data_IF_820584385975
#
_entry.id   IF_820584385975
#
_cell.length_a   1.000
_cell.length_b   1.000
_cell.length_c   1.000
_cell.angle_alpha   90.00
_cell.angle_beta   90.00
_cell.angle_gamma   90.00
#
_symmetry.space_group_name_H-M   'P 1'
#
loop_
_entity.id
_entity.type
_entity.pdbx_description
1 polymer ?
#
# COMPACT_ATOMS: atom_id res chain seq x y z
N UNK A 1 20.10 7.47 -14.10
CA UNK A 1 20.23 7.94 -12.57
C UNK A 1 18.47 8.50 -12.21
N UNK A 2 17.80 8.44 -13.21
CA UNK A 2 16.07 8.39 -12.64
C UNK A 2 15.59 7.09 -12.50
N UNK A 3 16.67 5.92 -13.02
CA UNK A 3 16.06 5.07 -12.66
C UNK A 3 16.48 4.28 -10.92
N UNK A 4 17.85 4.78 -10.84
CA UNK A 4 18.14 4.52 -9.17
C UNK A 4 17.42 5.49 -7.89
N UNK A 5 16.94 7.04 -8.45
CA UNK A 5 16.01 7.59 -7.73
C UNK A 5 14.68 7.00 -7.51
N UNK A 6 14.19 6.68 -8.80
CA UNK A 6 12.63 5.84 -8.78
C UNK A 6 12.57 4.66 -7.62
N UNK A 7 13.88 3.98 -7.97
CA UNK A 7 13.95 2.56 -7.33
C UNK A 7 14.33 2.99 -6.03
N UNK A 8 15.03 3.79 -5.66
CA UNK A 8 15.00 4.25 -3.84
C UNK A 8 12.95 4.76 -3.29
N UNK A 9 12.80 5.52 -4.30
CA UNK A 9 11.39 5.86 -3.24
C UNK A 9 10.12 4.67 -3.90
N UNK A 10 10.48 3.91 -4.84
CA UNK A 10 9.72 2.51 -4.59
C UNK A 10 10.01 1.80 -3.58
N UNK A 11 11.32 2.10 -3.24
CA UNK A 11 11.60 0.61 -2.35
C UNK A 11 11.14 0.97 -0.52
N UNK A 12 11.39 2.46 -0.45
CA UNK A 12 10.95 3.18 0.95
C UNK A 12 9.33 2.65 1.07
N UNK A 13 8.56 3.89 -0.25
CA UNK A 13 7.39 3.64 -0.20
C UNK A 13 5.91 2.26 -0.20
N UNK A 14 7.33 1.31 -0.65
CA UNK A 14 6.54 -0.17 -0.67
C UNK A 14 6.95 -0.72 0.71
N UNK A 15 7.84 -0.83 1.33
CA UNK A 15 8.71 -1.17 2.46
C UNK A 15 7.86 -0.58 3.61
N UNK A 16 7.21 0.83 4.06
CA UNK A 16 6.02 1.36 4.44
C UNK A 16 5.41 1.11 4.73
N UNK A 17 4.30 0.85 3.43
CA UNK A 17 3.24 -0.22 3.05
C UNK A 17 3.07 -1.70 3.65
N UNK A 18 3.67 -2.58 2.86
CA UNK A 18 3.95 -3.94 3.13
C UNK A 18 4.17 -3.67 4.68
N UNK A 19 5.29 -3.37 5.26
CA UNK A 19 5.51 -3.48 6.13
C UNK A 19 4.63 -2.99 7.38
N UNK A 20 3.69 -2.10 7.16
CA UNK A 20 2.82 -1.33 8.10
C UNK A 20 1.66 -2.76 7.70
N UNK A 21 1.27 -2.98 6.42
CA UNK A 21 0.14 -4.50 6.96
C UNK A 21 0.25 -5.23 7.16
N UNK A 22 1.93 -5.83 7.43
CA UNK A 22 2.74 -6.96 7.68
C UNK A 22 2.36 -6.84 9.20
N UNK A 23 2.25 -5.71 9.99
CA UNK A 23 2.88 -5.57 11.11
C UNK A 23 1.07 -5.21 11.80
N UNK A 24 0.41 -4.73 11.10
CA UNK A 24 -0.99 -4.42 11.41
C UNK A 24 -1.85 -6.23 11.58
N UNK A 25 -0.98 -7.04 10.79
CA UNK A 25 -1.58 -8.30 10.67
C UNK A 25 -0.85 -9.28 11.62
N UNK A 26 0.25 -9.39 11.99
CA UNK A 26 0.71 -10.06 12.95
C UNK A 26 1.73 -9.43 14.25
N UNK A 27 1.60 -8.52 14.24
CA UNK A 27 1.67 -7.55 16.02
C UNK A 27 0.13 -6.54 15.81
N UNK A 28 -0.95 -6.94 15.91
CA UNK A 28 -1.70 -5.62 15.76
C UNK A 28 -1.45 -4.53 16.70
N UNK A 29 -0.98 -4.75 18.47
CA UNK A 29 -0.85 -4.22 19.53
C UNK A 29 0.22 -3.13 18.83
N UNK A 30 1.15 -3.63 18.36
CA UNK A 30 2.58 -2.61 17.62
C UNK A 30 2.07 -1.87 16.49
N UNK A 31 1.00 -2.27 15.87
CA UNK A 31 0.57 -1.38 14.83
C UNK A 31 -0.03 -0.09 15.19
N UNK A 32 -1.00 -0.13 16.25
CA UNK A 32 -1.41 0.58 16.96
C UNK A 32 -0.80 1.51 17.63
N UNK A 33 0.44 0.82 18.18
CA UNK A 33 0.99 2.15 18.95
C UNK A 33 2.15 2.58 18.07
N UNK A 34 2.47 2.30 16.42
CA UNK A 34 2.81 3.22 15.53
C UNK A 34 2.39 3.98 14.84
N UNK A 35 0.75 4.26 14.83
CA UNK A 35 -0.38 4.97 14.19
C UNK A 35 -0.67 3.95 12.92
N UNK A 36 -0.05 3.06 12.70
CA UNK A 36 -0.19 1.90 11.63
C UNK A 36 -1.56 1.30 11.65
N UNK A 37 -2.14 1.37 12.57
CA UNK A 37 -3.35 0.87 12.35
C UNK A 37 -4.22 1.66 14.07
N UNK A 38 -5.81 1.84 13.60
CA UNK A 38 -6.61 1.77 14.41
C UNK A 38 -6.94 0.96 15.61
N UNK A 39 -6.92 1.69 16.71
CA UNK A 39 -7.47 0.48 17.94
C UNK A 39 -8.88 0.19 17.95
N UNK A 40 -9.02 -0.79 18.00
CA UNK A 40 -10.46 -1.85 18.13
C UNK A 40 -11.50 -1.00 18.94
N UNK A 41 -11.28 -0.46 20.00
CA UNK A 41 -11.86 0.65 20.65
C UNK A 41 -12.71 1.68 19.52
N UNK A 42 -11.90 2.34 18.64
CA UNK A 42 -12.24 3.39 18.22
C UNK A 42 -13.07 3.45 16.76
N UNK A 43 -12.88 1.83 16.73
CA UNK A 43 -13.72 1.43 14.96
C UNK A 43 -15.22 0.34 15.44
N UNK A 44 -15.64 0.54 14.59
CA UNK A 44 -16.67 -0.52 14.59
C UNK A 44 -16.04 -2.28 14.48
N UNK A 45 -16.48 -3.33 15.10
CA UNK A 45 -16.06 -4.68 14.53
C UNK A 45 -16.63 -4.52 13.09
N UNK A 46 -17.33 -4.55 12.36
CA UNK A 46 -17.23 -4.74 11.10
C UNK A 46 -16.27 -4.36 9.83
N UNK A 47 -15.56 -2.83 10.65
CA UNK A 47 -14.55 -2.25 9.67
C UNK A 47 -13.18 -2.99 10.66
N UNK A 48 -13.38 -3.28 11.79
CA UNK A 48 -11.91 -3.47 12.38
C UNK A 48 -11.63 -5.14 11.42
N UNK A 49 -12.68 -6.60 11.27
CA UNK A 49 -12.98 -7.08 10.56
C UNK A 49 -12.53 -7.17 8.79
N UNK A 50 -13.04 -6.15 8.73
CA UNK A 50 -12.33 -5.64 6.97
C UNK A 50 -10.73 -5.68 7.24
N UNK A 51 -10.51 -4.55 7.98
CA UNK A 51 -8.89 -4.10 7.51
C UNK A 51 -8.09 -5.34 8.34
N UNK A 52 -8.72 -6.42 9.54
CA UNK A 52 -7.89 -7.29 9.24
C UNK A 52 -7.18 -8.41 8.09
N UNK A 53 -8.67 -8.23 7.48
CA UNK A 53 -8.44 -8.96 6.28
C UNK A 53 -7.72 -8.75 5.31
N UNK A 54 -7.85 -7.16 4.94
CA UNK A 54 -6.89 -6.17 4.24
C UNK A 54 -5.62 -6.67 4.64
N UNK A 55 -4.97 -6.24 5.95
CA UNK A 55 -4.15 -6.28 6.02
C UNK A 55 -3.15 -7.72 5.89
N UNK A 56 -3.63 -8.43 6.38
CA UNK A 56 -3.58 -10.12 6.00
C UNK A 56 -3.08 -10.43 4.68
N UNK A 57 -4.26 -10.07 3.39
CA UNK A 57 -3.91 -9.80 2.13
C UNK A 57 -3.05 -9.00 1.27
N UNK A 58 -2.76 -8.29 1.83
CA UNK A 58 -1.50 -7.04 1.50
C UNK A 58 -0.47 -7.61 2.17
N UNK A 59 -0.88 -8.03 3.24
CA UNK A 59 1.11 -8.62 3.57
C UNK A 59 1.26 -9.59 2.50
N UNK A 60 0.80 -10.83 1.56
CA UNK A 60 1.06 -11.84 1.01
C UNK A 60 0.73 -11.22 -0.40
N UNK A 61 0.36 -9.72 -0.18
CA UNK A 61 0.72 -9.26 -2.25
C UNK A 61 1.21 -8.15 -2.79
N UNK A 62 1.69 -7.15 -1.33
CA UNK A 62 2.13 -5.52 -1.35
C UNK A 62 3.68 -5.89 -1.50
N UNK A 63 4.08 -6.88 -1.08
CA UNK A 63 6.01 -7.11 -1.34
C UNK A 63 6.54 -7.17 -2.98
N UNK A 64 5.43 -7.95 -3.58
CA UNK A 64 5.62 -7.76 -5.00
C UNK A 64 6.38 -6.25 -5.94
N UNK A 65 5.41 -4.96 -5.43
CA UNK A 65 6.32 -3.40 -5.02
C UNK A 65 7.66 -3.48 -4.47
N UNK A 66 7.88 -3.89 -3.41
CA UNK A 66 9.01 -3.52 -2.64
C UNK A 66 9.95 -4.62 -3.85
N UNK A 67 9.95 -5.57 -4.32
CA UNK A 67 10.90 -6.44 -5.24
C UNK A 67 10.90 -6.06 -6.62
N UNK A 68 9.91 -5.08 -6.91
CA UNK A 68 9.96 -4.35 -8.06
C UNK A 68 10.99 -3.01 -8.08
N UNK A 69 10.99 -2.29 -6.72
CA UNK A 69 11.89 -1.30 -6.23
C UNK A 69 13.08 -1.88 -6.31
N UNK A 70 13.65 -2.83 -5.55
CA UNK A 70 14.85 -3.92 -5.54
C UNK A 70 15.55 -4.30 -6.80
N UNK A 71 14.62 -4.34 -7.60
CA UNK A 71 15.18 -5.19 -8.88
C UNK A 71 15.76 -4.04 -10.07
N UNK A 72 14.89 -3.07 -9.67
CA UNK A 72 15.34 -1.85 -10.32
C UNK A 72 16.34 -0.91 -10.17
N UNK A 73 16.94 -1.37 -8.65
CA UNK A 73 18.19 -0.73 -8.44
C UNK A 73 19.29 -1.92 -8.39
N UNK A 74 19.11 -2.52 -9.03
CA UNK A 74 20.04 -3.39 -9.15
C UNK A 74 20.07 -3.65 -10.95
N UNK A 75 19.12 -3.13 -11.85
CA UNK A 75 18.86 -3.24 -13.12
C UNK A 75 18.84 -4.60 -13.54
N UNK A 76 18.07 -5.11 -13.07
CA UNK A 76 17.68 -6.47 -13.25
C UNK A 76 16.35 -6.60 -13.97
N UNK A 77 16.43 -7.28 -15.45
CA UNK A 77 15.69 -7.47 -16.17
C UNK A 77 14.62 -8.01 -15.87
N UNK A 78 14.04 -8.38 -14.76
CA UNK A 78 12.57 -8.74 -14.60
C UNK A 78 12.14 -7.65 -13.96
N UNK A 79 12.86 -6.83 -13.55
CA UNK A 79 11.98 -5.54 -12.82
C UNK A 79 10.75 -4.80 -13.10
N UNK A 80 10.69 -4.63 -14.60
CA UNK A 80 9.00 -4.54 -15.38
C UNK A 80 8.13 -5.38 -14.96
N UNK A 81 8.38 -6.78 -15.37
CA UNK A 81 7.03 -7.62 -14.62
C UNK A 81 6.45 -7.69 -13.32
N UNK A 82 7.63 -7.65 -12.72
CA UNK A 82 7.44 -7.17 -10.81
C UNK A 82 6.45 -5.93 -10.63
N UNK A 83 6.90 -4.88 -11.73
CA UNK A 83 6.27 -3.39 -11.66
C UNK A 83 4.90 -3.39 -12.02
N UNK A 84 4.67 -3.90 -13.11
CA UNK A 84 3.61 -3.96 -13.69
C UNK A 84 2.48 -5.03 -12.07
N UNK A 85 2.70 -5.69 -11.76
CA UNK A 85 1.99 -6.88 -10.99
C UNK A 85 1.60 -6.05 -9.40
N UNK A 86 3.36 -5.03 -8.91
CA UNK A 86 2.89 -4.43 -8.03
C UNK A 86 2.25 -3.17 -8.12
N UNK A 87 2.41 -2.36 -8.70
CA UNK A 87 1.84 -1.64 -9.39
C UNK A 87 0.72 -1.68 -9.22
N UNK A 88 -0.02 -2.47 -10.23
CA UNK A 88 -1.63 -2.77 -10.52
C UNK A 88 -2.22 -3.11 -9.13
N UNK A 89 -0.99 -4.01 -7.97
CA UNK A 89 -1.73 -4.08 -6.58
C UNK A 89 -1.82 -3.21 -5.81
N UNK A 90 -0.94 -1.92 -6.01
CA UNK A 90 -0.72 -1.03 -4.84
C UNK A 90 -2.20 -0.04 -5.18
N UNK A 91 -2.06 0.16 -6.99
CA UNK A 91 -3.81 0.60 -6.81
C UNK A 91 -5.31 0.21 -6.68
N UNK A 92 -5.26 -1.02 -6.70
CA UNK A 92 -6.24 -1.58 -6.34
C UNK A 92 -6.33 -1.63 -4.89
N UNK A 93 -4.89 -1.57 -4.04
CA UNK A 93 -4.86 -1.91 -2.18
C UNK A 93 -5.46 0.08 -2.14
N UNK A 94 -5.02 0.93 -2.75
CA UNK A 94 -5.07 2.13 -2.74
C UNK A 94 -6.30 2.32 -2.81
N UNK A 95 -7.50 1.94 -3.99
CA UNK A 95 -8.95 2.28 -4.70
C UNK A 95 -9.43 1.64 -3.78
N UNK A 96 -9.18 0.83 -3.23
CA UNK A 96 -10.19 0.06 -2.46
C UNK A 96 -10.20 0.44 -0.91
N UNK A 97 -8.85 0.88 -0.61
CA UNK A 97 -8.80 1.22 0.65
C UNK A 97 -9.67 2.44 0.91
N UNK A 98 -9.33 3.33 0.67
CA UNK A 98 -10.57 4.81 0.08
C UNK A 98 -11.56 4.52 -0.34
N UNK A 99 -12.51 3.67 -0.57
CA UNK A 99 -13.75 2.96 -1.41
C UNK A 99 -13.94 2.53 0.19
N UNK A 100 -14.11 1.81 0.54
CA UNK A 100 -14.38 1.39 1.89
C UNK A 100 -13.98 2.19 3.01
N UNK A 101 -13.74 3.04 3.37
CA UNK A 101 -13.89 3.85 4.33
C UNK A 101 -14.74 4.93 3.85
N UNK A 102 -14.58 5.45 2.27
CA UNK A 102 -15.79 6.52 1.91
C UNK A 102 -17.18 6.12 2.39
N UNK A 103 -17.14 4.62 1.41
CA UNK A 103 -18.94 4.12 2.03
C UNK A 103 -18.74 3.50 3.40
N UNK A 104 -18.22 3.18 4.23
CA UNK A 104 -18.75 3.02 5.92
C UNK A 104 -18.53 4.07 6.06
N UNK A 105 -17.72 5.02 6.03
CA UNK A 105 -18.57 6.14 6.49
C UNK A 105 -19.57 6.69 6.25
N UNK A 106 -20.17 6.92 5.29
CA UNK A 106 -21.19 7.47 4.84
C UNK A 106 -22.36 6.54 5.18
N UNK A 107 -22.17 5.11 5.52
CA UNK A 107 -23.79 4.32 6.17
C UNK A 107 -23.76 4.84 7.71
N UNK A 108 -22.62 5.86 8.00
CA UNK A 108 -22.42 5.71 9.42
C UNK A 108 -21.63 4.67 10.46
N UNK A 109 -20.84 4.01 10.13
CA UNK A 109 -19.81 3.12 10.66
C UNK A 109 -18.55 4.30 10.97
N UNK A 110 -18.43 3.49 12.25
CA UNK A 110 -17.25 4.55 12.55
C UNK A 110 -15.30 3.49 12.28
N UNK A 111 -14.84 4.12 11.54
CA UNK A 111 -13.53 4.01 10.74
C UNK A 111 -12.25 4.52 11.27
N UNK A 112 -12.46 5.33 12.33
CA UNK A 112 -11.24 5.59 13.11
C UNK A 112 -11.85 7.44 13.35
N UNK A 113 -10.38 8.22 14.05
CA UNK A 113 -10.90 9.43 14.50
C UNK A 113 -10.74 10.23 13.09
N UNK A 114 -11.08 11.48 12.88
CA UNK A 114 -11.20 12.31 11.53
C UNK A 114 -9.12 12.27 11.49
N UNK A 115 -8.75 12.41 12.40
CA UNK A 115 -7.09 12.71 12.20
C UNK A 115 -6.41 11.38 11.99
N UNK A 116 -6.88 9.90 12.07
CA UNK A 116 -6.78 9.06 11.48
C UNK A 116 -6.76 9.00 9.72
N UNK A 117 -7.97 9.03 9.55
CA UNK A 117 -8.44 8.74 8.89
C UNK A 117 -8.18 9.73 7.66
N UNK A 118 -7.20 11.04 7.43
CA UNK A 118 -7.14 11.71 6.66
C UNK A 118 -5.41 11.66 6.28
N UNK A 119 -4.65 11.04 7.61
CA UNK A 119 -3.70 10.52 7.29
C UNK A 119 -3.89 8.73 6.39
N UNK A 120 -4.38 7.99 6.73
CA UNK A 120 -4.84 6.45 6.23
C UNK A 120 -5.28 7.53 4.70
N UNK A 121 -5.99 8.18 4.35
CA UNK A 121 -6.56 8.75 2.72
C UNK A 121 -4.85 8.94 1.75
N UNK A 122 -4.40 10.24 2.94
CA UNK A 122 -3.42 10.57 2.33
C UNK A 122 -2.07 9.29 1.85
N UNK A 123 -2.15 8.34 2.78
CA UNK A 123 -1.08 7.24 2.31
C UNK A 123 -1.51 6.52 1.21
N UNK A 124 -2.69 6.30 1.25
CA UNK A 124 -3.13 5.73 0.19
C UNK A 124 -2.98 6.32 -1.06
N UNK A 125 -3.56 7.53 -1.25
CA UNK A 125 -3.16 8.31 -2.43
C UNK A 125 -1.67 8.20 -3.06
N UNK A 126 -0.70 8.24 -1.61
CA UNK A 126 0.79 8.35 -2.30
C UNK A 126 1.10 7.12 -2.63
N UNK A 127 0.80 5.95 -1.98
CA UNK A 127 0.94 4.98 -2.48
C UNK A 127 0.07 3.84 -4.25
N UNK A 128 -1.41 4.34 -4.26
CA UNK A 128 -1.66 4.39 -5.45
C UNK A 128 -1.26 4.88 -6.65
N UNK A 129 -0.70 6.47 -6.65
CA UNK A 129 0.09 7.01 -7.00
C UNK A 129 1.68 6.52 -7.61
N UNK A 130 2.22 6.16 -6.80
CA UNK A 130 3.28 5.51 -6.69
C UNK A 130 3.43 4.00 -7.85
N UNK A 131 2.58 3.59 -7.39
CA UNK A 131 1.78 2.05 -8.21
C UNK A 131 1.57 2.73 -9.68
N UNK A 132 0.69 3.90 -9.86
CA UNK A 132 0.69 3.85 -11.10
C UNK A 132 1.99 4.53 -12.24
N UNK A 133 2.53 5.28 -11.34
CA UNK A 133 4.26 5.58 -12.05
C UNK A 133 4.81 4.51 -12.31
N UNK A 134 4.67 3.24 -11.46
CA UNK A 134 5.63 2.11 -11.45
C UNK A 134 5.09 1.59 -12.70
N UNK A 135 3.93 1.37 -13.04
CA UNK A 135 3.21 0.62 -14.20
C UNK A 135 3.88 1.58 -15.41
N UNK A 136 3.64 2.79 -15.92
CA UNK A 136 3.74 3.40 -16.63
C UNK A 136 5.35 3.09 -16.98
N UNK A 137 6.45 3.56 -15.64
CA UNK A 137 8.16 3.21 -16.12
C UNK A 137 8.04 1.71 -16.50
N UNK A 138 7.30 1.14 -16.29
CA UNK A 138 7.45 -0.45 -16.66
C UNK A 138 6.87 -0.55 -18.29
N UNK A 139 5.83 0.09 -18.41
CA UNK A 139 5.51 0.16 -20.01
C UNK A 139 6.51 0.15 -20.84
N UNK A 140 6.75 1.52 -20.51
CA UNK A 140 7.80 2.25 -20.95
C UNK A 140 9.54 1.47 -21.24
N UNK A 141 9.88 1.12 -20.06
CA UNK A 141 10.99 -0.05 -20.03
C UNK A 141 11.01 -1.15 -21.25
N UNK A 142 10.05 -1.85 -21.08
CA UNK A 142 9.33 -2.97 -21.69
C UNK A 142 9.25 -2.83 -23.24
N UNK A 143 8.82 -1.55 -23.84
CA UNK A 143 8.76 -0.99 -25.33
C UNK A 143 9.61 -0.54 -25.59
N UNK A 144 10.99 -0.57 -25.18
CA UNK A 144 12.47 -0.12 -25.50
C UNK A 144 13.21 -1.65 -25.58
N UNK A 145 12.78 -2.46 -25.78
CA UNK A 145 13.66 -3.92 -25.69
C UNK A 145 12.88 -4.29 -26.98
#
# INVERSE_FOLDING_TARGET
MMDVIWGIVVVVLAALAWGGQTLSWLAPPAAVRWGLREADSEVDPVYAADIEGEAMWDAFTLWTLLAAGVLLLVDHRTWPYFGLVGGGMYVYFAGRGIATRVVMRSRGHRVGSESSLTTALTALVIWGLAGLVTIVVAIIELRGR
#
